data_IF_499621663720
#
_entry.id   IF_499621663720
#
_cell.length_a   1.000
_cell.length_b   1.000
_cell.length_c   1.000
_cell.angle_alpha   90.00
_cell.angle_beta   90.00
_cell.angle_gamma   90.00
#
_symmetry.space_group_name_H-M   'P 1'
#
loop_
_entity.id
_entity.type
_entity.pdbx_description
1 polymer ?
#
# COMPACT_ATOMS: atom_id res chain seq x y z
N UNK A 1 -41.41 -14.63 33.36
CA UNK A 1 -40.89 -15.73 34.27
C UNK A 1 -39.68 -15.11 34.70
N UNK A 2 -38.91 -15.36 35.93
CA UNK A 2 -37.71 -14.11 36.26
C UNK A 2 -36.57 -14.63 35.28
N UNK A 3 -36.00 -13.67 34.57
CA UNK A 3 -34.27 -14.23 33.70
C UNK A 3 -33.57 -14.96 34.81
N UNK A 4 -33.87 -14.99 35.59
CA UNK A 4 -32.47 -15.72 36.72
C UNK A 4 -32.92 -17.46 36.92
N UNK A 5 -34.30 -17.38 36.89
CA UNK A 5 -35.20 -18.93 36.74
C UNK A 5 -34.39 -19.20 35.41
N UNK A 6 -35.17 -18.54 34.36
CA UNK A 6 -34.86 -18.89 32.97
C UNK A 6 -33.19 -19.88 33.23
N UNK A 7 -32.31 -18.99 33.32
CA UNK A 7 -30.47 -19.14 33.13
C UNK A 7 -30.38 -20.47 34.20
N UNK A 8 -31.00 -20.55 35.49
CA UNK A 8 -30.89 -21.56 36.03
C UNK A 8 -31.43 -23.16 35.62
N UNK A 9 -32.53 -22.75 34.90
CA UNK A 9 -33.11 -23.74 34.26
C UNK A 9 -32.55 -24.54 32.70
N UNK A 10 -31.55 -23.54 32.33
CA UNK A 10 -30.74 -23.76 30.67
C UNK A 10 -28.91 -23.79 31.47
N UNK A 11 -28.73 -23.86 32.76
CA UNK A 11 -27.23 -24.06 33.19
C UNK A 11 -26.37 -24.72 32.42
N UNK A 12 -26.90 -26.05 32.25
CA UNK A 12 -26.42 -27.40 31.51
C UNK A 12 -26.77 -27.06 29.53
N UNK A 13 -27.12 -26.19 29.50
CA UNK A 13 -27.42 -25.59 28.15
C UNK A 13 -26.69 -24.18 27.06
N UNK A 14 -25.54 -24.44 26.84
CA UNK A 14 -25.21 -23.25 25.87
C UNK A 14 -25.46 -22.89 24.90
N UNK A 15 -26.73 -23.35 24.07
CA UNK A 15 -26.62 -22.92 23.31
C UNK A 15 -28.24 -22.21 23.68
N UNK A 16 -28.95 -22.23 24.66
CA UNK A 16 -30.23 -21.95 25.31
C UNK A 16 -29.64 -20.41 25.52
N UNK A 17 -28.21 -20.26 26.49
CA UNK A 17 -28.00 -19.35 27.13
C UNK A 17 -27.02 -18.16 25.80
N UNK A 18 -26.75 -19.11 25.36
CA UNK A 18 -25.99 -18.00 24.01
C UNK A 18 -27.40 -17.59 23.51
N UNK A 19 -28.55 -18.05 22.86
CA UNK A 19 -29.72 -17.39 22.06
C UNK A 19 -30.04 -16.15 23.51
N UNK A 20 -30.07 -16.98 24.20
CA UNK A 20 -31.08 -15.35 25.61
C UNK A 20 -29.64 -14.06 25.41
N UNK A 21 -28.44 -14.42 25.79
CA UNK A 21 -27.86 -13.61 25.23
C UNK A 21 -27.93 -12.33 24.34
N UNK A 22 -27.90 -13.50 22.39
CA UNK A 22 -28.25 -12.28 21.43
C UNK A 22 -29.15 -11.40 21.97
N UNK A 23 -30.09 -12.36 22.28
CA UNK A 23 -31.70 -11.47 22.14
C UNK A 23 -31.93 -10.20 22.82
N UNK A 24 -31.02 -10.46 24.36
CA UNK A 24 -31.45 -9.46 25.48
C UNK A 24 -30.20 -9.53 25.85
N UNK A 25 -29.12 -8.76 25.49
CA UNK A 25 -27.53 -9.18 26.17
C UNK A 25 -27.37 -8.25 27.99
N UNK A 26 -27.95 -7.01 27.53
CA UNK A 26 -27.80 -6.11 29.23
C UNK A 26 -28.68 -6.63 30.02
N UNK A 27 -29.53 -7.64 29.49
CA UNK A 27 -30.62 -7.75 30.98
C UNK A 27 -29.87 -9.27 31.42
N UNK A 28 -29.72 -10.23 30.47
CA UNK A 28 -28.87 -11.19 30.23
C UNK A 28 -27.30 -11.14 31.74
N UNK A 29 -26.51 -9.83 31.25
CA UNK A 29 -25.51 -9.45 32.15
C UNK A 29 -25.65 -9.26 33.61
N UNK A 30 -26.80 -8.68 33.63
CA UNK A 30 -27.61 -8.13 35.21
C UNK A 30 -27.88 -9.62 35.65
N UNK A 31 -28.80 -10.36 35.42
CA UNK A 31 -29.72 -11.42 36.11
C UNK A 31 -28.27 -12.47 36.39
N UNK A 32 -27.32 -12.76 35.14
CA UNK A 32 -26.00 -13.77 35.21
C UNK A 32 -25.36 -13.99 36.40
N UNK A 33 -24.84 -12.29 37.01
CA UNK A 33 -24.04 -12.20 37.94
C UNK A 33 -24.72 -12.69 39.52
N UNK A 34 -25.74 -12.51 39.63
CA UNK A 34 -26.77 -13.09 40.87
C UNK A 34 -26.85 -14.75 40.69
N UNK A 35 -27.27 -15.55 39.34
CA UNK A 35 -27.25 -16.85 39.41
C UNK A 35 -25.86 -17.31 39.26
N UNK A 36 -24.62 -16.85 39.03
CA UNK A 36 -23.61 -16.85 39.05
C UNK A 36 -22.69 -17.22 40.88
N UNK A 37 -23.55 -16.42 41.57
CA UNK A 37 -23.17 -16.23 42.77
C UNK A 37 -23.30 -17.46 43.37
N UNK A 38 -25.28 -17.73 43.16
CA UNK A 38 -25.36 -19.05 43.63
C UNK A 38 -24.94 -20.41 43.12
N UNK A 39 -24.79 -20.49 41.84
CA UNK A 39 -23.99 -21.87 40.99
C UNK A 39 -23.04 -21.66 40.46
N UNK A 40 -21.96 -21.33 41.67
CA UNK A 40 -20.76 -21.83 41.22
C UNK A 40 -19.64 -22.42 40.96
N UNK A 41 -20.53 -23.84 40.72
CA UNK A 41 -20.19 -25.41 40.58
C UNK A 41 -20.31 -25.46 39.08
N UNK A 42 -20.89 -24.70 38.17
CA UNK A 42 -21.34 -25.35 37.03
C UNK A 42 -20.21 -24.82 36.10
N UNK A 43 -19.33 -25.71 35.32
CA UNK A 43 -18.54 -25.50 33.95
C UNK A 43 -19.29 -24.28 33.27
N UNK A 44 -20.11 -24.31 32.92
CA UNK A 44 -20.72 -23.77 31.49
C UNK A 44 -20.65 -22.02 31.97
N UNK A 45 -21.50 -22.01 33.44
CA UNK A 45 -21.64 -20.95 34.06
C UNK A 45 -20.17 -19.99 34.30
N UNK A 46 -19.24 -21.08 34.70
CA UNK A 46 -17.57 -19.85 34.67
C UNK A 46 -17.38 -20.32 33.02
N UNK A 47 -17.34 -20.82 32.39
CA UNK A 47 -16.90 -20.36 31.24
C UNK A 47 -17.79 -18.83 30.78
N UNK A 48 -18.71 -18.29 30.63
CA UNK A 48 -20.06 -17.45 30.80
C UNK A 48 -19.21 -16.06 31.66
N UNK A 49 -19.01 -16.64 32.67
CA UNK A 49 -18.04 -15.59 33.99
C UNK A 49 -17.28 -14.87 33.37
N UNK A 50 -15.99 -15.51 32.96
CA UNK A 50 -14.92 -15.41 32.28
C UNK A 50 -15.31 -14.72 30.80
N UNK A 51 -16.47 -15.19 30.13
CA UNK A 51 -16.89 -14.54 28.89
C UNK A 51 -17.16 -12.88 29.13
N UNK A 52 -17.82 -12.93 29.77
CA UNK A 52 -18.61 -11.37 30.47
C UNK A 52 -17.65 -10.95 31.19
N UNK A 53 -16.92 -11.08 32.00
CA UNK A 53 -15.81 -10.55 32.84
C UNK A 53 -14.54 -10.22 32.07
N UNK A 54 -14.23 -10.94 31.21
CA UNK A 54 -12.52 -10.53 30.62
C UNK A 54 -13.20 -9.53 30.22
N UNK A 55 -11.93 -8.36 31.09
CA UNK A 55 -11.71 -7.09 30.69
C UNK A 55 -9.87 -8.08 29.75
N UNK A 56 -10.14 -7.99 28.73
CA UNK A 56 -8.80 -8.24 27.52
C UNK A 56 -7.96 -7.76 28.48
N UNK A 57 -6.80 -8.64 29.14
CA UNK A 57 -5.99 -7.93 29.97
C UNK A 57 -4.91 -7.76 28.48
N UNK A 58 -5.13 -6.71 27.92
CA UNK A 58 -4.21 -5.38 27.23
C UNK A 58 -3.26 -5.76 28.76
N UNK A 59 -2.08 -6.06 28.35
CA UNK A 59 -0.64 -6.15 28.65
C UNK A 59 -0.40 -4.75 28.95
N UNK A 60 -1.14 -4.59 30.25
CA UNK A 60 -0.72 -3.31 30.89
C UNK A 60 0.70 -3.59 31.66
N UNK A 61 1.89 -4.21 30.98
CA UNK A 61 3.28 -3.75 31.36
C UNK A 61 3.98 -2.40 31.09
N UNK A 62 3.62 -1.40 31.79
CA UNK A 62 3.21 -0.38 32.07
C UNK A 62 3.01 0.63 30.58
N UNK A 63 2.30 0.81 30.36
CA UNK A 63 2.47 1.80 29.17
C UNK A 63 2.31 2.89 29.29
N UNK A 64 3.95 3.12 29.39
CA UNK A 64 4.07 4.79 29.12
C UNK A 64 3.76 4.61 27.53
N UNK A 65 3.03 5.72 27.06
CA UNK A 65 2.53 6.50 25.66
C UNK A 65 4.18 6.06 25.42
N UNK A 66 4.83 6.46 25.47
CA UNK A 66 6.40 6.22 24.80
C UNK A 66 7.53 5.33 24.78
N UNK A 67 6.80 4.42 24.61
CA UNK A 67 7.53 2.90 24.06
C UNK A 67 8.94 3.12 23.72
N UNK A 68 10.05 1.91 23.43
CA UNK A 68 10.89 2.09 22.87
C UNK A 68 11.09 2.25 21.64
N UNK A 69 10.09 1.96 20.63
CA UNK A 69 9.60 1.69 19.51
C UNK A 69 8.77 2.82 18.99
N UNK A 70 7.96 4.15 19.82
CA UNK A 70 7.56 4.91 19.52
C UNK A 70 8.77 6.36 19.53
N UNK A 71 9.95 6.16 20.68
CA UNK A 71 11.35 6.91 20.66
C UNK A 71 11.72 6.75 19.48
N UNK A 72 12.13 5.47 18.96
CA UNK A 72 13.07 5.24 17.73
C UNK A 72 12.22 5.52 16.74
N UNK A 73 11.12 6.01 16.56
CA UNK A 73 10.38 6.32 15.31
C UNK A 73 10.36 7.67 15.38
N UNK A 74 10.31 8.38 16.61
CA UNK A 74 9.99 9.70 16.58
C UNK A 74 11.58 10.47 16.47
N UNK A 75 12.79 9.58 16.41
CA UNK A 75 13.82 10.00 16.15
C UNK A 75 14.35 9.83 14.47
N UNK A 76 13.83 9.22 13.67
CA UNK A 76 13.91 8.86 12.84
C UNK A 76 12.75 9.38 12.10
N UNK A 77 11.51 10.00 12.52
CA UNK A 77 10.85 11.24 12.09
C UNK A 77 11.36 12.67 11.61
N UNK A 78 12.20 12.57 12.77
CA UNK A 78 12.61 13.80 13.01
C UNK A 78 14.30 14.02 11.85
N UNK A 79 15.17 12.41 12.00
CA UNK A 79 16.09 12.34 11.07
C UNK A 79 15.67 12.67 9.80
N UNK A 80 14.21 12.03 9.26
CA UNK A 80 13.95 11.94 7.99
C UNK A 80 13.12 13.78 7.47
N UNK A 81 12.86 14.40 8.47
CA UNK A 81 12.28 16.13 8.23
C UNK A 81 14.03 16.79 7.83
N UNK A 82 14.95 16.80 9.15
CA UNK A 82 16.16 17.53 8.91
C UNK A 82 16.78 17.11 7.64
N UNK A 83 17.03 15.80 7.06
CA UNK A 83 17.89 15.16 5.75
C UNK A 83 16.94 15.88 4.47
N UNK A 84 15.76 15.95 4.45
CA UNK A 84 15.25 16.19 3.78
C UNK A 84 14.71 18.08 3.52
N UNK A 85 15.17 18.38 4.44
CA UNK A 85 15.53 19.58 4.74
C UNK A 85 16.72 20.15 4.05
N UNK A 86 18.07 19.38 4.08
CA UNK A 86 19.55 19.64 3.75
C UNK A 86 19.31 19.08 2.91
N UNK A 87 18.51 18.25 2.01
CA UNK A 87 18.69 17.59 0.56
C UNK A 87 17.97 18.75 0.08
N UNK A 88 17.12 19.41 0.16
CA UNK A 88 16.22 20.51 -0.54
C UNK A 88 16.95 21.87 -0.50
N UNK A 89 17.92 22.50 0.47
CA UNK A 89 19.03 23.49 0.33
C UNK A 89 19.80 22.88 -1.04
N UNK A 90 20.53 21.91 -1.02
CA UNK A 90 21.38 21.76 -2.45
C UNK A 90 20.05 21.05 -3.54
N UNK A 91 18.90 21.06 -3.90
CA UNK A 91 18.31 21.14 -4.62
C UNK A 91 17.96 22.67 -5.31
N UNK A 92 17.79 23.47 -3.98
CA UNK A 92 17.62 24.75 -4.32
C UNK A 92 19.30 25.85 -5.02
N UNK A 93 20.11 25.18 -4.88
CA UNK A 93 21.56 25.58 -5.07
C UNK A 93 21.63 24.72 -6.56
N UNK A 94 20.91 23.89 -7.12
CA UNK A 94 21.01 23.10 -7.96
C UNK A 94 22.31 21.80 -8.63
N UNK A 95 22.54 21.99 -6.98
CA UNK A 95 24.03 21.12 -7.08
C UNK A 95 23.10 19.11 -6.19
N UNK A 96 22.01 19.51 -6.86
CA UNK A 96 21.65 17.47 -6.71
C UNK A 96 20.21 17.84 -7.32
N UNK A 97 19.60 16.43 -7.63
CA UNK A 97 18.97 16.49 -7.97
C UNK A 97 17.25 16.32 -7.57
N UNK A 98 15.99 17.51 -8.01
CA UNK A 98 15.08 17.18 -6.73
C UNK A 98 14.61 15.96 -6.24
N UNK A 99 14.68 14.67 -7.37
CA UNK A 99 14.14 13.58 -6.97
C UNK A 99 15.16 12.19 -5.99
N UNK A 100 16.01 13.54 -5.53
CA UNK A 100 17.07 12.64 -4.23
C UNK A 100 16.46 13.18 -2.73
N UNK A 101 15.53 14.10 -2.98
CA UNK A 101 14.36 14.03 -1.73
C UNK A 101 14.15 13.27 -1.06
N UNK A 102 13.71 11.98 -1.70
CA UNK A 102 13.16 10.80 -1.66
C UNK A 102 14.11 9.75 -0.47
N UNK A 103 15.33 10.41 -0.61
CA UNK A 103 16.29 9.60 0.01
C UNK A 103 16.45 10.49 1.93
N UNK A 104 15.41 11.66 1.83
CA UNK A 104 15.54 11.75 3.04
C UNK A 104 14.09 11.08 3.78
N UNK A 105 13.28 10.55 3.10
CA UNK A 105 12.74 9.57 3.41
C UNK A 105 12.50 8.25 3.46
N UNK A 106 12.61 7.51 2.85
CA UNK A 106 13.12 5.79 2.38
C UNK A 106 13.76 5.03 2.99
N UNK A 107 14.93 5.34 3.42
CA UNK A 107 16.36 4.73 4.35
C UNK A 107 15.88 4.75 5.80
N UNK A 108 15.09 6.07 6.05
CA UNK A 108 14.24 6.38 7.69
C UNK A 108 13.55 5.24 7.82
N UNK A 109 12.55 5.11 6.78
CA UNK A 109 11.43 3.85 6.62
C UNK A 109 12.26 2.47 6.68
N UNK A 110 12.83 2.51 5.82
CA UNK A 110 13.45 0.96 6.76
C UNK A 110 14.67 0.57 6.96
N UNK A 111 14.60 1.86 7.37
CA UNK A 111 15.05 1.49 8.91
C UNK A 111 14.51 1.41 10.31
N UNK A 112 13.26 2.00 10.50
CA UNK A 112 12.37 1.59 11.07
C UNK A 112 12.02 0.31 11.13
N UNK A 113 11.64 0.07 9.40
CA UNK A 113 11.32 -1.74 9.04
C UNK A 113 12.25 -2.59 9.95
N UNK A 114 13.78 -2.27 9.50
CA UNK A 114 14.91 -3.30 10.17
C UNK A 114 14.59 -3.33 11.32
N UNK A 115 14.39 -2.22 11.70
CA UNK A 115 14.27 -2.32 13.58
C UNK A 115 13.52 -3.37 14.43
N UNK A 116 12.13 -3.03 13.37
CA UNK A 116 11.12 -3.46 14.65
C UNK A 116 10.68 -5.41 13.42
N UNK A 117 11.25 -5.61 12.32
CA UNK A 117 11.72 -6.95 11.66
C UNK A 117 12.93 -7.71 12.13
N UNK A 118 12.86 -8.90 12.33
CA UNK A 118 13.89 -9.97 12.49
C UNK A 118 14.44 -9.80 11.01
N UNK A 119 15.34 -8.97 10.77
CA UNK A 119 16.08 -9.32 9.60
C UNK A 119 17.41 -9.60 9.89
N UNK A 120 18.48 -10.57 9.13
CA UNK A 120 19.63 -11.15 9.37
C UNK A 120 20.53 -9.84 8.61
N UNK A 121 21.99 -9.92 9.34
CA UNK A 121 23.04 -8.65 8.97
C UNK A 121 23.11 -8.61 7.61
N UNK A 122 23.00 -9.60 6.42
CA UNK A 122 23.13 -9.66 5.16
C UNK A 122 21.97 -8.72 4.32
N UNK A 123 21.08 -8.80 4.70
CA UNK A 123 19.70 -8.52 4.39
C UNK A 123 20.33 -6.67 4.89
N UNK A 124 20.59 -6.09 5.75
CA UNK A 124 20.82 -5.22 6.44
C UNK A 124 22.01 -4.41 5.40
N UNK A 125 22.85 -5.11 5.39
CA UNK A 125 24.14 -4.91 4.82
C UNK A 125 23.63 -4.41 3.41
N UNK A 126 23.07 -4.84 2.25
CA UNK A 126 22.53 -5.46 1.12
C UNK A 126 21.82 -4.20 0.80
N UNK A 127 20.47 -4.17 1.62
CA UNK A 127 20.13 -2.63 1.48
C UNK A 127 20.78 -1.70 1.96
N UNK A 128 21.70 -1.67 2.64
CA UNK A 128 21.95 -0.03 2.92
C UNK A 128 23.02 0.21 1.73
N UNK A 129 23.92 -0.97 1.33
CA UNK A 129 24.69 -1.10 0.05
C UNK A 129 24.19 -0.53 -1.28
N UNK A 130 22.64 -0.81 -1.25
CA UNK A 130 21.60 -0.38 -2.38
C UNK A 130 21.39 0.69 -2.59
N UNK A 131 20.56 1.38 -1.34
CA UNK A 131 20.40 2.87 -0.75
C UNK A 131 21.74 3.69 -1.47
N UNK A 132 22.82 3.19 -0.64
CA UNK A 132 23.99 3.94 -0.96
C UNK A 132 24.45 4.17 -2.52
N UNK A 133 23.86 2.62 -3.37
CA UNK A 133 24.52 3.00 -4.52
C UNK A 133 23.38 3.97 -5.15
N UNK A 134 22.34 3.53 -5.30
CA UNK A 134 21.35 4.64 -6.16
C UNK A 134 21.68 5.96 -5.60
N UNK A 135 22.09 6.50 -4.32
CA UNK A 135 22.14 7.94 -3.81
C UNK A 135 23.43 8.64 -4.95
N UNK A 136 24.75 7.27 -4.82
CA UNK A 136 25.70 7.78 -5.47
C UNK A 136 25.71 7.71 -6.64
N UNK A 137 24.80 6.85 -7.35
CA UNK A 137 24.86 6.31 -8.74
C UNK A 137 24.13 7.87 -9.37
N UNK A 138 22.94 8.53 -8.67
CA UNK A 138 21.97 9.23 -9.34
C UNK A 138 22.93 11.07 -9.24
N UNK A 139 23.78 10.69 -8.13
CA UNK A 139 24.75 12.47 -7.94
C UNK A 139 26.06 11.94 -8.95
N UNK A 140 26.29 11.25 -9.33
CA UNK A 140 27.39 10.82 -10.65
C UNK A 140 27.15 11.36 -12.10
N UNK A 141 25.72 11.31 -12.28
CA UNK A 141 24.87 11.34 -13.45
C UNK A 141 25.06 13.18 -13.77
N UNK A 142 25.84 13.52 -15.07
CA UNK A 142 25.21 15.38 -15.07
C UNK A 142 24.05 15.66 -14.98
N UNK A 143 24.01 16.49 -14.50
CA UNK A 143 22.47 17.49 -14.81
C UNK A 143 21.80 17.51 -16.02
N UNK A 144 21.55 16.26 -17.16
CA UNK A 144 20.83 17.05 -18.30
C UNK A 144 19.91 16.58 -18.39
N UNK A 145 18.96 17.46 -19.47
CA UNK A 145 17.95 17.05 -19.26
C UNK A 145 17.38 15.77 -20.94
N UNK A 146 17.97 14.50 -20.47
CA UNK A 146 17.72 13.72 -21.61
C UNK A 146 16.55 12.56 -21.25
N UNK A 147 15.95 12.24 -22.66
CA UNK A 147 15.05 11.31 -21.97
C UNK A 147 15.65 10.28 -21.16
N UNK A 148 16.79 9.68 -21.34
CA UNK A 148 17.06 8.67 -20.20
C UNK A 148 17.09 8.80 -18.97
N UNK A 149 17.49 9.72 -18.55
CA UNK A 149 17.70 10.39 -16.98
C UNK A 149 16.23 10.93 -16.49
N UNK A 150 14.92 11.35 -17.75
CA UNK A 150 13.93 11.29 -16.82
C UNK A 150 13.34 10.12 -16.43
N UNK A 151 13.60 8.97 -17.48
CA UNK A 151 13.36 7.40 -17.20
C UNK A 151 13.54 7.20 -15.75
N UNK A 152 15.25 7.21 -15.22
CA UNK A 152 15.86 6.70 -14.67
C UNK A 152 15.37 7.26 -13.30
N UNK A 153 14.86 8.34 -13.27
CA UNK A 153 14.20 9.55 -12.36
C UNK A 153 12.49 8.59 -11.72
N UNK A 154 11.88 8.12 -12.90
CA UNK A 154 10.17 7.63 -13.01
C UNK A 154 10.61 6.27 -12.15
N UNK A 155 12.19 5.61 -13.19
CA UNK A 155 12.18 4.25 -12.08
C UNK A 155 12.82 3.99 -10.96
N UNK A 156 13.27 5.02 -10.34
CA UNK A 156 14.45 5.04 -9.30
C UNK A 156 12.58 4.74 -8.28
N UNK A 157 11.83 5.47 -7.92
CA UNK A 157 10.89 5.43 -6.41
C UNK A 157 10.32 4.07 -6.74
N UNK A 158 9.90 2.95 -7.84
CA UNK A 158 9.82 2.03 -8.14
C UNK A 158 10.47 0.96 -7.36
N UNK A 159 11.99 1.21 -7.82
CA UNK A 159 13.14 0.41 -7.38
C UNK A 159 13.32 0.56 -5.81
N UNK A 160 13.43 1.37 -5.21
CA UNK A 160 13.64 1.99 -4.11
C UNK A 160 12.42 1.04 -2.76
N UNK A 161 11.36 1.47 -3.59
CA UNK A 161 9.52 0.82 -3.11
C UNK A 161 9.83 -0.40 -3.05
N UNK A 162 10.80 -1.50 -4.09
CA UNK A 162 10.41 -2.47 -3.63
C UNK A 162 11.87 -2.68 -2.16
N UNK A 163 13.12 -2.42 -2.90
CA UNK A 163 13.88 -2.26 -1.51
C UNK A 163 13.63 -2.20 -0.54
N UNK A 164 12.28 -1.30 0.27
CA UNK A 164 11.76 -1.02 1.49
C UNK A 164 10.75 -2.16 1.63
N UNK A 165 10.22 -2.97 0.52
CA UNK A 165 9.52 -4.09 1.05
C UNK A 165 10.49 -5.26 1.14
N UNK A 166 11.88 -5.15 1.04
CA UNK A 166 12.85 -6.51 1.68
C UNK A 166 13.22 -5.69 3.01
N UNK A 167 13.32 -3.96 3.34
CA UNK A 167 13.08 -4.27 4.85
C UNK A 167 11.56 -4.65 5.83
N UNK A 168 10.87 -4.38 5.20
CA UNK A 168 9.32 -4.83 5.12
C UNK A 168 9.21 -6.11 5.81
N UNK A 169 10.07 -6.87 5.13
CA UNK A 169 10.02 -8.45 4.66
C UNK A 169 10.87 -9.04 5.65
N UNK A 170 12.12 -8.29 5.77
CA UNK A 170 13.13 -9.14 6.73
C UNK A 170 13.55 -10.93 5.96
N UNK A 171 13.84 -11.69 6.92
CA UNK A 171 14.23 -12.50 6.63
C UNK A 171 13.45 -13.36 6.25
N UNK A 172 11.56 -13.25 6.02
CA UNK A 172 10.64 -13.60 5.37
C UNK A 172 10.34 -13.41 4.10
N UNK A 173 11.19 -12.51 3.03
CA UNK A 173 11.21 -12.14 2.15
C UNK A 173 10.90 -13.08 0.88
N UNK A 174 10.88 -14.44 0.88
CA UNK A 174 10.70 -15.44 -0.08
C UNK A 174 9.08 -15.65 0.09
N UNK A 175 8.63 -15.28 1.11
CA UNK A 175 7.31 -15.89 1.50
C UNK A 175 6.69 -14.83 0.88
N UNK A 176 5.27 -15.61 0.18
CA UNK A 176 4.43 -15.16 -0.73
C UNK A 176 3.29 -13.93 0.12
N UNK A 177 3.40 -14.75 1.82
CA UNK A 177 2.68 -14.06 2.52
C UNK A 177 2.68 -12.59 3.39
N UNK A 178 4.14 -12.42 3.64
CA UNK A 178 5.31 -11.77 4.18
C UNK A 178 4.86 -10.58 3.26
N UNK A 179 5.38 -10.70 1.53
CA UNK A 179 4.74 -9.78 0.15
C UNK A 179 3.70 -8.96 0.52
N UNK A 180 2.40 -10.01 0.78
CA UNK A 180 1.35 -9.76 0.85
C UNK A 180 1.00 -8.64 1.87
N UNK A 181 1.61 -8.77 2.87
CA UNK A 181 1.29 -8.11 4.20
C UNK A 181 2.02 -6.69 3.63
N UNK A 182 2.90 -7.15 2.71
CA UNK A 182 3.90 -5.51 2.65
C UNK A 182 3.01 -5.00 1.80
N UNK A 183 2.11 -5.29 0.56
CA UNK A 183 1.20 -4.65 -0.21
C UNK A 183 0.33 -4.39 0.55
N UNK A 184 -0.57 -5.18 1.50
CA UNK A 184 -1.55 -4.71 2.80
C UNK A 184 -1.55 -2.93 3.15
N UNK A 185 -0.02 -3.50 3.99
CA UNK A 185 0.73 -2.40 4.11
C UNK A 185 0.32 -1.31 3.47
N UNK A 186 0.96 -1.04 2.40
CA UNK A 186 0.78 0.35 0.98
C UNK A 186 -0.26 0.62 1.16
N UNK A 187 -1.60 0.15 1.33
CA UNK A 187 -2.98 0.60 0.65
C UNK A 187 -3.29 1.12 2.08
N UNK A 188 -2.82 0.91 3.48
CA UNK A 188 -3.32 1.31 5.00
C UNK A 188 -2.26 2.49 4.81
N UNK A 189 -1.55 2.48 4.62
CA UNK A 189 -0.14 3.89 4.64
C UNK A 189 -0.70 4.84 4.15
N UNK A 190 -1.29 4.61 1.92
CA UNK A 190 -1.58 5.42 1.39
C UNK A 190 -2.83 6.49 2.23
N UNK A 191 -3.89 5.50 2.77
CA UNK A 191 -4.91 6.16 3.76
C UNK A 191 -4.90 6.64 4.46
N UNK A 192 -4.12 6.54 5.40
CA UNK A 192 -3.76 6.92 6.81
C UNK A 192 -2.80 8.36 6.36
N UNK A 193 -1.93 8.11 5.28
CA UNK A 193 -1.16 9.45 5.16
C UNK A 193 -1.69 10.57 4.34
N UNK A 194 -2.72 9.74 3.45
CA UNK A 194 -3.45 10.76 2.84
C UNK A 194 -4.25 11.58 3.69
N UNK A 195 -4.60 11.17 4.62
CA UNK A 195 -5.77 12.12 5.89
C UNK A 195 -5.45 12.53 6.87
N UNK A 196 -3.74 11.97 7.06
CA UNK A 196 -3.01 12.90 8.14
C UNK A 196 -2.87 14.16 7.27
N UNK A 197 -1.98 14.06 6.05
CA UNK A 197 -2.07 15.34 4.68
C UNK A 197 -2.86 16.20 4.19
N UNK A 198 -4.05 15.89 4.19
CA UNK A 198 -5.13 16.74 4.11
C UNK A 198 -5.24 17.42 5.20
N UNK A 199 -5.23 16.85 7.09
CA UNK A 199 -5.13 17.22 7.72
C UNK A 199 -4.00 19.06 8.39
N UNK A 200 -3.28 18.26 7.56
CA UNK A 200 -1.37 19.24 7.78
C UNK A 200 -1.47 20.08 6.60
N UNK A 201 -2.37 20.20 5.36
CA UNK A 201 -2.86 20.97 4.33
C UNK A 201 -3.66 21.79 4.77
N UNK A 202 -4.69 21.60 5.62
CA UNK A 202 -5.77 22.60 6.34
C UNK A 202 -5.09 23.34 7.20
N UNK A 203 -4.27 22.72 8.13
CA UNK A 203 -3.73 23.84 9.23
C UNK A 203 -2.29 24.30 8.65
N UNK A 204 -1.87 24.35 7.20
CA UNK A 204 -1.01 24.84 7.14
C UNK A 204 -1.69 26.28 5.98
N UNK A 205 -2.76 25.90 5.49
CA UNK A 205 -3.99 26.81 4.88
C UNK A 205 -4.36 27.66 5.95
N UNK A 206 -4.27 27.84 6.76
CA UNK A 206 -5.20 28.25 8.38
C UNK A 206 -4.31 28.94 8.58
N UNK A 207 -2.52 28.91 8.60
CA UNK A 207 -1.52 29.28 9.42
C UNK A 207 -1.00 30.30 8.30
N UNK A 208 -1.23 30.34 7.34
CA UNK A 208 -0.90 31.58 6.05
C UNK A 208 -2.26 32.53 6.07
N UNK A 209 -3.38 31.88 6.52
CA UNK A 209 -3.87 33.22 6.42
C UNK A 209 -4.09 33.85 7.55
N UNK A 210 -3.67 33.26 8.92
CA UNK A 210 -3.87 33.75 9.87
C UNK A 210 -2.86 35.11 10.19
N UNK A 211 -1.22 35.02 9.47
CA UNK A 211 -0.35 34.99 9.20
C UNK A 211 -0.61 36.29 7.86
N UNK A 212 -1.14 36.28 6.84
CA UNK A 212 -1.12 37.27 6.06
C UNK A 212 -2.21 38.34 6.82
N UNK A 213 -2.94 37.76 7.67
CA UNK A 213 -4.19 38.94 7.85
C UNK A 213 -3.18 40.45 8.90
N UNK A 214 -1.87 39.79 9.37
CA UNK A 214 -1.05 40.53 10.32
C UNK A 214 -0.04 41.33 9.49
N UNK A 215 -0.44 41.34 7.90
CA UNK A 215 0.59 41.49 7.16
C UNK A 215 2.44 40.69 6.98
N UNK A 216 2.26 39.79 7.22
CA UNK A 216 3.24 38.67 7.31
C UNK A 216 3.41 38.09 6.25
N UNK A 217 3.84 37.97 5.08
CA UNK A 217 4.36 36.98 4.15
C UNK A 217 5.40 35.95 4.49
N UNK A 218 5.01 34.61 5.22
CA UNK A 218 5.98 33.80 5.69
C UNK A 218 5.69 32.48 4.88
N UNK A 219 5.18 32.67 3.62
CA UNK A 219 4.74 31.25 2.80
C UNK A 219 5.97 30.45 2.31
N UNK A 220 7.18 31.02 1.73
CA UNK A 220 8.31 30.44 1.62
C UNK A 220 9.22 29.60 2.66
N UNK A 221 9.11 30.49 3.86
CA UNK A 221 9.89 30.01 4.90
C UNK A 221 9.01 28.93 5.73
N UNK A 222 7.85 29.19 5.57
CA UNK A 222 7.09 28.08 5.81
C UNK A 222 7.11 26.77 5.10
N UNK A 223 6.82 26.83 3.89
CA UNK A 223 6.80 25.52 2.84
C UNK A 223 8.38 24.88 2.95
N UNK A 224 9.42 25.73 2.76
CA UNK A 224 10.57 25.05 2.70
C UNK A 224 10.93 24.22 4.07
N UNK A 225 10.33 25.15 5.56
CA UNK A 225 11.20 24.59 6.75
C UNK A 225 10.28 23.96 7.58
N UNK A 226 8.80 24.32 7.37
CA UNK A 226 7.95 23.48 8.16
C UNK A 226 6.90 22.31 7.23
N UNK A 227 6.43 22.46 6.40
CA UNK A 227 5.66 21.70 5.35
C UNK A 227 6.91 20.74 5.18
N UNK A 228 7.47 20.81 4.28
CA UNK A 228 8.29 19.67 3.93
C UNK A 228 8.77 18.67 4.86
N UNK A 229 9.55 19.40 6.11
CA UNK A 229 9.93 18.59 7.63
C UNK A 229 8.85 17.98 7.80
N UNK A 230 7.65 18.25 8.12
CA UNK A 230 6.14 17.87 8.13
C UNK A 230 6.11 16.49 7.36
N UNK A 231 5.48 16.71 6.01
CA UNK A 231 5.64 15.76 4.89
C UNK A 231 6.72 14.44 5.09
N UNK A 232 7.62 14.91 5.31
CA UNK A 232 9.01 13.54 5.26
C UNK A 232 8.88 13.09 6.60
N UNK A 233 8.83 13.90 7.78
CA UNK A 233 8.66 13.23 9.43
C UNK A 233 6.85 12.48 9.47
N UNK A 234 6.07 13.12 8.48
CA UNK A 234 4.63 12.24 8.99
C UNK A 234 4.63 10.73 8.08
N UNK A 235 5.61 10.80 7.08
CA UNK A 235 5.55 9.25 6.57
C UNK A 235 6.18 8.22 7.24
N UNK A 236 7.05 8.92 8.49
CA UNK A 236 7.71 7.87 9.40
C UNK A 236 6.36 7.69 10.53
N UNK A 237 5.70 8.86 11.01
CA UNK A 237 4.32 8.39 11.31
C UNK A 237 3.75 7.72 11.34
N UNK A 238 3.47 7.90 9.83
CA UNK A 238 2.01 7.11 9.32
C UNK A 238 2.58 5.66 9.34
N UNK A 239 4.12 5.22 8.76
CA UNK A 239 4.41 3.85 8.68
C UNK A 239 4.19 3.01 10.17
N UNK A 240 4.33 3.79 11.46
CA UNK A 240 4.51 3.58 12.72
C UNK A 240 2.82 2.83 12.97
N UNK A 241 2.22 4.08 12.78
CA UNK A 241 0.93 3.56 13.41
C UNK A 241 0.06 2.74 12.54
N UNK A 242 0.22 2.05 11.13
CA UNK A 242 -0.04 1.05 10.37
C UNK A 242 0.67 -0.03 10.57
N UNK A 243 2.05 -0.28 10.90
CA UNK A 243 2.58 -1.27 11.37
C UNK A 243 2.31 -1.84 13.01
N UNK A 244 1.43 -1.10 13.68
CA UNK A 244 0.81 -1.09 15.14
C UNK A 244 -0.90 -1.66 14.78
N UNK A 245 -1.21 -1.86 13.89
CA UNK A 245 -2.30 -2.66 13.58
C UNK A 245 -3.67 -1.50 13.64
N UNK A 246 -3.60 -0.13 13.66
CA UNK A 246 -4.61 0.73 13.67
C UNK A 246 -5.50 0.23 12.75
N UNK A 247 -6.70 0.09 13.79
CA UNK A 247 -8.23 -0.07 13.66
C UNK A 247 -9.03 0.58 12.57
N UNK A 248 -8.58 1.43 12.75
CA UNK A 248 -9.29 2.13 11.39
C UNK A 248 -8.72 2.33 9.82
N UNK A 249 -7.20 1.61 9.79
CA UNK A 249 -7.35 1.78 8.40
C UNK A 249 -7.65 0.43 7.72
N UNK A 250 -7.49 -0.72 9.05
CA UNK A 250 -8.36 -2.09 8.37
C UNK A 250 -9.41 -2.16 7.85
N UNK A 251 -10.27 -1.45 8.74
CA UNK A 251 -11.38 -1.19 8.00
C UNK A 251 -11.85 -0.91 7.09
N UNK A 252 -11.46 0.37 6.49
CA UNK A 252 -11.21 1.59 5.49
C UNK A 252 -10.91 0.89 4.28
N UNK A 253 -9.55 0.18 4.37
CA UNK A 253 -9.43 -0.33 3.08
C UNK A 253 -9.88 -1.78 2.06
N UNK A 254 -10.37 -2.32 2.94
CA UNK A 254 -11.58 -3.19 1.99
C UNK A 254 -12.63 -2.63 1.45
N UNK A 255 -13.15 -1.36 2.27
CA UNK A 255 -14.09 -0.94 1.23
C UNK A 255 -13.73 0.27 -0.08
N UNK A 256 -12.63 0.74 0.49
CA UNK A 256 -12.37 1.29 -0.91
C UNK A 256 -11.71 0.33 -2.09
N UNK A 257 -11.46 -0.59 -1.96
CA UNK A 257 -11.32 -1.77 -2.98
C UNK A 257 -12.60 -1.84 -3.63
N UNK A 258 -13.61 -2.56 -3.01
CA UNK A 258 -14.82 -2.72 -3.28
C UNK A 258 -15.35 -1.96 -4.31
N UNK A 259 -15.51 -0.68 -3.94
CA UNK A 259 -15.82 0.63 -4.83
C UNK A 259 -15.14 0.59 -6.01
N UNK A 260 -13.55 0.92 -5.72
CA UNK A 260 -13.18 1.64 -6.87
C UNK A 260 -13.30 0.46 -8.25
N UNK A 261 -12.98 -0.90 -7.95
CA UNK A 261 -12.98 -2.44 -9.07
C UNK A 261 -14.19 -1.53 -9.61
N UNK A 262 -15.50 -1.74 -9.04
CA UNK A 262 -16.45 -1.77 -10.31
C UNK A 262 -16.47 -0.44 -10.82
N UNK A 263 -16.43 0.77 -10.42
CA UNK A 263 -16.36 2.37 -10.98
C UNK A 263 -15.15 1.85 -12.04
N UNK A 264 -14.29 1.33 -11.53
CA UNK A 264 -12.96 1.56 -12.98
C UNK A 264 -13.52 0.58 -13.93
N UNK A 265 -14.28 -0.86 -13.46
CA UNK A 265 -14.75 -1.29 -14.97
C UNK A 265 -15.91 -0.84 -15.34
N UNK A 266 -16.98 -0.05 -14.94
CA UNK A 266 -17.61 0.72 -15.76
C UNK A 266 -17.33 1.80 -16.36
N UNK A 267 -15.98 2.86 -16.06
CA UNK A 267 -15.16 3.65 -16.81
C UNK A 267 -14.66 3.36 -17.88
N UNK A 268 -13.85 1.85 -17.76
CA UNK A 268 -13.24 1.34 -18.82
C UNK A 268 -14.23 0.46 -20.32
N UNK A 269 -15.70 0.10 -19.77
CA UNK A 269 -16.59 -0.08 -20.82
C UNK A 269 -16.85 1.00 -21.32
N UNK A 270 -17.60 1.84 -20.58
CA UNK A 270 -18.11 2.85 -21.33
C UNK A 270 -16.85 3.85 -22.44
N UNK A 271 -15.90 4.18 -21.88
CA UNK A 271 -14.56 4.19 -22.59
C UNK A 271 -14.30 3.51 -23.93
N UNK A 272 -14.51 2.32 -23.54
CA UNK A 272 -14.41 1.10 -25.14
C UNK A 272 -15.74 1.44 -26.17
N UNK A 273 -16.57 1.61 -25.25
CA UNK A 273 -17.76 1.28 -26.12
C UNK A 273 -17.94 3.23 -26.88
N UNK A 274 -17.25 4.14 -26.45
CA UNK A 274 -16.93 5.52 -26.97
C UNK A 274 -15.73 5.62 -28.26
N UNK A 275 -14.85 4.61 -27.74
CA UNK A 275 -14.13 4.81 -28.50
C UNK A 275 -13.87 3.74 -29.78
N UNK A 276 -14.44 2.65 -29.68
CA UNK A 276 -15.07 2.42 -30.89
C UNK A 276 -15.98 2.89 -31.67
N UNK A 277 -17.29 4.04 -31.47
CA UNK A 277 -18.08 4.66 -32.06
C UNK A 277 -17.50 5.78 -32.54
N UNK A 278 -16.83 6.24 -31.81
CA UNK A 278 -15.90 7.30 -31.90
C UNK A 278 -15.05 6.85 -33.42
N UNK A 279 -14.57 6.03 -33.90
CA UNK A 279 -13.33 5.40 -34.77
C UNK A 279 -11.83 5.67 -34.49
N UNK A 280 -11.80 6.44 -33.48
CA UNK A 280 -10.22 7.13 -33.44
C UNK A 280 -9.33 5.56 -33.75
N UNK A 281 -8.04 5.78 -34.17
CA UNK A 281 -7.34 5.07 -34.40
C UNK A 281 -6.22 4.77 -33.06
N UNK A 282 -6.13 4.26 -32.25
CA UNK A 282 -5.63 4.19 -31.05
C UNK A 282 -3.93 3.74 -31.02
N UNK A 283 -3.71 3.14 -32.15
CA UNK A 283 -2.42 3.40 -32.97
C UNK A 283 -1.56 4.35 -33.14
N UNK A 284 -2.09 5.64 -33.74
CA UNK A 284 -1.20 6.97 -34.27
C UNK A 284 -1.19 7.49 -33.33
N UNK A 285 -1.77 7.75 -32.16
CA UNK A 285 -2.50 8.98 -31.36
C UNK A 285 -1.18 8.74 -30.21
N UNK A 286 -0.17 9.59 -30.04
CA UNK A 286 0.89 9.49 -28.84
C UNK A 286 0.09 9.62 -27.46
N UNK A 287 -0.88 10.63 -27.56
CA UNK A 287 -1.60 11.07 -26.08
C UNK A 287 -2.64 10.10 -25.36
N UNK A 288 -3.34 9.20 -26.79
CA UNK A 288 -4.00 8.35 -26.52
C UNK A 288 -2.77 6.97 -25.96
N UNK A 289 -1.47 6.36 -26.50
CA UNK A 289 -0.48 5.75 -25.49
C UNK A 289 -0.18 5.88 -24.36
N UNK A 290 -0.06 6.88 -24.14
CA UNK A 290 -0.04 7.46 -22.69
C UNK A 290 -0.62 7.16 -21.72
N UNK A 291 -1.84 8.02 -22.29
CA UNK A 291 -3.58 7.67 -20.99
C UNK A 291 -3.84 6.04 -20.86
N UNK A 292 -3.06 5.42 -22.02
CA UNK A 292 -3.54 3.97 -22.02
C UNK A 292 -2.62 3.41 -20.71
N UNK A 293 -1.41 3.59 -20.99
CA UNK A 293 -0.35 2.80 -20.06
C UNK A 293 -0.62 3.39 -18.34
N UNK A 294 -0.84 4.97 -18.35
CA UNK A 294 -1.62 5.55 -17.22
C UNK A 294 -2.79 4.58 -16.31
N UNK A 295 -3.48 3.89 -17.63
CA UNK A 295 -4.99 3.31 -17.19
C UNK A 295 -4.39 1.78 -16.42
N UNK A 296 -3.58 1.53 -17.23
CA UNK A 296 -3.13 0.23 -17.07
C UNK A 296 -2.56 0.01 -15.61
N UNK A 297 -1.41 1.01 -15.42
CA UNK A 297 -0.65 0.93 -14.01
C UNK A 297 -2.07 1.12 -12.45
N UNK A 298 -3.14 2.53 -13.20
CA UNK A 298 -4.05 2.39 -11.92
C UNK A 298 -5.03 1.01 -12.24
N UNK A 299 -5.42 0.28 -12.78
CA UNK A 299 -6.33 -1.08 -12.76
C UNK A 299 -5.01 -1.64 -11.93
N UNK A 300 -3.92 -2.11 -12.43
CA UNK A 300 -3.06 -3.22 -11.89
C UNK A 300 -3.17 -2.93 -10.38
N UNK A 301 -3.06 -1.74 -10.21
CA UNK A 301 -2.92 -1.37 -8.78
C UNK A 301 -4.22 -1.47 -7.84
N UNK A 302 -5.39 -0.94 -8.57
CA UNK A 302 -6.80 -1.64 -8.02
C UNK A 302 -7.26 -2.88 -7.71
N UNK A 303 -6.43 -3.90 -9.18
CA UNK A 303 -6.62 -5.02 -9.06
C UNK A 303 -5.72 -5.82 -8.05
N UNK A 304 -4.80 -5.17 -7.35
CA UNK A 304 -3.62 -6.14 -6.86
C UNK A 304 -4.42 -5.32 -5.12
N UNK A 305 -5.05 -4.14 -5.07
CA UNK A 305 -5.61 -4.19 -3.44
C UNK A 305 -6.97 -4.86 -3.29
N UNK A 306 -7.40 -4.76 -4.16
CA UNK A 306 -8.94 -6.30 -4.12
C UNK A 306 -8.55 -7.01 -4.13
N UNK A 307 -7.37 -7.69 -4.73
CA UNK A 307 -6.80 -9.51 -3.87
C UNK A 307 -6.24 -9.24 -2.61
N UNK A 308 -5.68 -8.31 -2.96
CA UNK A 308 -4.80 -8.44 -0.99
C UNK A 308 -5.85 -8.16 0.08
N UNK A 309 -6.89 -7.37 0.13
CA UNK A 309 -7.80 -7.55 0.77
C UNK A 309 -9.15 -8.53 1.12
N UNK A 310 -9.45 -9.29 0.36
CA UNK A 310 -10.48 -10.30 0.05
C UNK A 310 -9.62 -11.78 0.84
N UNK A 311 -10.55 -12.33 1.68
CA UNK A 311 -9.87 -13.35 2.84
C UNK A 311 -9.89 -14.88 1.84
N UNK A 312 -8.86 -15.22 2.26
CA UNK A 312 -8.02 -16.34 1.57
C UNK A 312 -9.36 -17.68 1.65
N UNK A 313 -10.25 -17.61 2.56
CA UNK A 313 -11.41 -18.32 2.92
C UNK A 313 -12.22 -18.31 2.22
N UNK A 314 -12.59 -17.20 2.07
CA UNK A 314 -14.40 -17.05 1.23
C UNK A 314 -14.58 -17.90 -0.30
N UNK A 315 -15.87 -18.02 0.13
CA UNK A 315 -16.51 -18.19 -1.28
C UNK A 315 -16.48 -17.78 -2.36
N UNK A 316 -16.61 -17.77 -3.54
CA UNK A 316 -16.75 -16.60 -5.11
C UNK A 316 -17.75 -16.02 -4.82
N UNK A 317 -16.86 -14.45 -4.63
CA UNK A 317 -17.83 -12.94 -4.44
C UNK A 317 -17.87 -12.71 -5.91
N UNK A 318 -19.39 -11.42 -5.55
CA UNK A 318 -19.27 -10.87 -6.95
C UNK A 318 -18.14 -10.23 -7.27
N UNK A 319 -17.35 -9.33 -6.00
CA UNK A 319 -16.07 -8.74 -6.49
C UNK A 319 -15.16 -9.20 -7.25
N UNK A 320 -14.97 -11.05 -7.49
CA UNK A 320 -14.49 -11.38 -8.21
C UNK A 320 -14.84 -11.61 -9.68
N UNK A 321 -15.66 -11.63 -9.29
CA UNK A 321 -16.17 -11.36 -11.41
C UNK A 321 -15.86 -10.35 -11.64
N UNK A 322 -16.08 -8.85 -11.13
CA UNK A 322 -15.54 -7.66 -11.23
C UNK A 322 -14.06 -7.66 -11.58
N UNK A 323 -13.39 -7.99 -10.61
CA UNK A 323 -11.91 -8.27 -10.73
C UNK A 323 -11.51 -8.90 -12.10
N UNK A 324 -12.19 -10.22 -12.46
CA UNK A 324 -11.64 -11.06 -13.41
C UNK A 324 -12.48 -10.21 -14.68
N UNK A 325 -13.22 -9.69 -14.54
CA UNK A 325 -13.37 -9.30 -15.74
C UNK A 325 -12.69 -7.61 -16.41
N UNK A 326 -12.43 -7.07 -15.16
CA UNK A 326 -11.47 -5.70 -15.13
C UNK A 326 -9.98 -6.27 -15.30
N UNK A 327 -9.81 -7.19 -15.39
CA UNK A 327 -8.48 -7.99 -15.95
C UNK A 327 -8.25 -8.27 -16.92
N UNK A 328 -9.54 -8.61 -17.54
CA UNK A 328 -9.72 -9.18 -18.82
C UNK A 328 -9.73 -7.93 -19.94
N UNK A 329 -10.59 -6.78 -19.94
CA UNK A 329 -10.51 -6.27 -20.32
C UNK A 329 -8.75 -5.08 -20.37
N UNK A 330 -8.31 -5.05 -19.02
CA UNK A 330 -6.95 -4.57 -19.24
C UNK A 330 -6.38 -5.36 -20.55
N UNK A 331 -5.64 -6.54 -19.95
CA UNK A 331 -5.09 -7.40 -21.08
C UNK A 331 -5.65 -7.07 -22.50
N UNK A 332 -6.65 -6.95 -22.97
CA UNK A 332 -6.88 -6.28 -23.95
C UNK A 332 -6.67 -4.81 -24.55
N UNK A 333 -6.54 -3.85 -23.87
CA UNK A 333 -5.93 -3.09 -23.80
C UNK A 333 -4.45 -2.84 -23.40
N UNK A 334 -4.15 -3.40 -23.05
CA UNK A 334 -2.45 -3.41 -22.85
C UNK A 334 -1.91 -4.49 -24.51
N UNK A 335 -2.65 -5.11 -24.85
CA UNK A 335 -2.00 -5.77 -26.37
C UNK A 335 -2.30 -5.31 -27.22
N UNK A 336 -3.53 -4.21 -27.17
CA UNK A 336 -3.01 -3.47 -28.12
C UNK A 336 -2.01 -2.52 -27.92
N UNK A 337 -2.06 -1.50 -26.81
CA UNK A 337 -0.95 -0.33 -26.62
C UNK A 337 0.50 -1.26 -26.79
N UNK A 338 0.74 -2.60 -26.21
CA UNK A 338 1.99 -3.05 -26.75
C UNK A 338 2.07 -3.90 -28.27
N UNK A 339 1.33 -3.98 -29.35
CA UNK A 339 1.43 -3.89 -30.14
C UNK A 339 1.78 -2.62 -31.19
N UNK A 340 0.91 -1.74 -30.45
CA UNK A 340 1.33 -0.31 -31.16
C UNK A 340 2.70 0.27 -30.67
N UNK A 341 3.18 -0.06 -29.43
CA UNK A 341 4.55 -0.08 -29.48
C UNK A 341 5.30 -0.42 -29.91
N UNK A 342 5.76 -2.21 -30.05
CA UNK A 342 6.32 -2.30 -31.04
C UNK A 342 6.30 -2.28 -31.93
N UNK A 343 5.20 -1.77 -32.92
CA UNK A 343 5.33 -1.02 -34.17
C UNK A 343 6.13 0.05 -33.92
N UNK A 344 6.12 0.96 -33.27
CA UNK A 344 6.40 1.87 -33.38
C UNK A 344 8.66 1.71 -33.04
N UNK A 345 8.21 1.04 -32.30
CA UNK A 345 9.76 0.19 -32.20
C UNK A 345 10.14 -0.21 -33.34
N UNK A 346 9.71 -0.86 -34.37
CA UNK A 346 10.65 -1.79 -35.33
C UNK A 346 10.59 -0.16 -36.40
N UNK A 347 9.51 0.42 -36.64
CA UNK A 347 9.31 1.41 -37.74
C UNK A 347 10.26 2.81 -37.93
N UNK A 348 10.30 3.67 -36.38
CA UNK A 348 10.90 4.47 -35.71
C UNK A 348 12.10 4.25 -35.33
N UNK A 349 12.59 3.14 -35.05
CA UNK A 349 13.64 2.65 -34.36
C UNK A 349 14.00 2.56 -33.18
N UNK A 350 14.80 2.11 -32.15
CA UNK A 350 15.08 2.18 -30.88
C UNK A 350 15.10 3.47 -30.48
N UNK A 351 14.54 3.95 -29.22
CA UNK A 351 15.04 5.04 -28.24
C UNK A 351 14.59 4.47 -26.47
N UNK A 352 15.02 5.60 -25.80
CA UNK A 352 15.07 4.51 -24.23
C UNK A 352 13.69 5.28 -23.86
N UNK A 353 12.76 5.85 -24.27
CA UNK A 353 11.92 6.07 -23.61
C UNK A 353 11.08 4.53 -24.31
N UNK A 354 11.00 4.66 -25.79
CA UNK A 354 10.10 3.86 -26.92
C UNK A 354 10.46 2.08 -25.69
N UNK A 355 11.52 1.59 -25.52
CA UNK A 355 11.96 0.32 -25.13
C UNK A 355 11.73 0.65 -23.83
N UNK A 356 11.38 0.85 -22.78
CA UNK A 356 11.24 1.32 -21.50
C UNK A 356 9.85 1.18 -21.59
N UNK A 357 8.98 1.61 -22.59
CA UNK A 357 7.55 1.82 -22.55
C UNK A 357 7.02 0.25 -23.01
N UNK A 358 7.53 -0.31 -24.24
CA UNK A 358 7.54 -1.84 -24.28
C UNK A 358 7.71 -2.81 -23.58
N UNK A 359 9.26 -2.54 -22.56
CA UNK A 359 9.04 -3.25 -21.44
C UNK A 359 7.97 -3.60 -20.01
N UNK A 360 7.99 -1.66 -19.77
CA UNK A 360 6.68 -1.76 -19.20
C UNK A 360 4.75 -2.50 -19.38
N UNK A 361 4.85 -2.30 -20.64
CA UNK A 361 3.46 -3.07 -21.42
C UNK A 361 3.90 -4.35 -20.81
N UNK A 362 5.30 -5.25 -21.17
CA UNK A 362 5.73 -6.89 -20.85
C UNK A 362 5.20 -7.41 -19.88
N UNK A 363 5.80 -6.45 -18.78
CA UNK A 363 5.55 -6.89 -17.54
C UNK A 363 3.92 -6.96 -16.69
N UNK A 364 3.19 -5.60 -16.97
CA UNK A 364 1.76 -5.49 -16.95
C UNK A 364 1.53 -6.44 -17.64
N UNK A 365 1.57 -6.98 -18.44
CA UNK A 365 1.25 -7.70 -19.22
C UNK A 365 1.30 -9.34 -18.60
N UNK A 366 2.36 -9.64 -18.62
CA UNK A 366 2.60 -11.26 -18.25
C UNK A 366 1.93 -11.35 -16.52
N UNK A 367 2.32 -10.26 -15.67
CA UNK A 367 1.09 -9.92 -14.76
C UNK A 367 0.13 -10.38 -14.14
N UNK A 368 -0.50 -9.28 -15.21
CA UNK A 368 -2.15 -9.72 -15.49
C UNK A 368 -2.58 -10.88 -15.83
N UNK A 369 -1.75 -11.34 -17.10
CA UNK A 369 -2.16 -12.68 -17.80
C UNK A 369 -2.02 -13.69 -16.57
N UNK A 370 -0.83 -13.68 -15.60
CA UNK A 370 -1.00 -14.73 -14.46
C UNK A 370 -1.81 -14.99 -13.26
N UNK A 371 -2.40 -13.32 -13.14
CA UNK A 371 -3.41 -13.20 -12.19
C UNK A 371 -4.84 -13.70 -13.06
N UNK A 372 -4.77 -13.39 -14.39
CA UNK A 372 -6.09 -14.01 -14.63
C UNK A 372 -6.04 -15.48 -14.68
N UNK A 373 -5.31 -16.51 -15.50
CA UNK A 373 -4.96 -17.51 -15.09
C UNK A 373 -5.38 -17.99 -13.93
N UNK A 374 -5.24 -17.60 -12.77
CA UNK A 374 -4.72 -17.93 -11.36
C UNK A 374 -6.47 -17.41 -10.85
N UNK A 375 -7.24 -16.09 -11.50
CA UNK A 375 -8.46 -16.64 -11.54
C UNK A 375 -9.72 -17.26 -12.09
N UNK A 376 -9.36 -17.57 -13.37
CA UNK A 376 -9.76 -19.47 -14.06
C UNK A 376 -9.88 -20.60 -13.46
N UNK A 377 -8.62 -20.63 -12.90
CA UNK A 377 -8.41 -22.02 -11.71
C UNK A 377 -9.56 -21.71 -10.77
N UNK A 378 -9.12 -20.86 -10.06
CA UNK A 378 -9.92 -20.32 -9.08
C UNK A 378 -11.59 -20.33 -9.39
N UNK A 379 -11.96 -19.64 -10.20
CA UNK A 379 -13.92 -19.63 -10.18
C UNK A 379 -14.29 -20.73 -11.25
N UNK A 380 -12.47 -21.75 -11.37
CA UNK A 380 -13.22 -23.05 -11.96
C UNK A 380 -13.54 -24.17 -10.82
N UNK A 381 -13.23 -23.62 -9.37
CA UNK A 381 -13.08 -24.26 -8.47
C UNK A 381 -11.64 -25.24 -8.29
N UNK A 382 -10.81 -25.19 -8.89
CA UNK A 382 -9.47 -25.90 -9.39
C UNK A 382 -8.54 -25.19 -8.26
N UNK A 383 -8.65 -24.29 -7.62
CA UNK A 383 -7.54 -23.72 -6.74
C UNK A 383 -8.07 -22.79 -5.75
N UNK A 384 -7.44 -22.59 -4.43
CA UNK A 384 -7.70 -21.62 -3.88
C UNK A 384 -7.03 -20.22 -3.85
N UNK A 385 -7.79 -19.49 -2.87
CA UNK A 385 -7.46 -17.83 -3.26
C UNK A 385 -6.37 -17.55 -3.39
N UNK A 386 -5.48 -18.19 -2.34
CA UNK A 386 -3.95 -18.10 -2.26
C UNK A 386 -3.26 -18.05 -3.47
N UNK A 387 -3.64 -19.12 -4.80
CA UNK A 387 -2.45 -18.87 -5.81
C UNK A 387 -2.21 -17.67 -6.35
N UNK A 388 -4.07 -16.90 -6.44
CA UNK A 388 -4.46 -15.88 -6.89
C UNK A 388 -3.34 -14.47 -6.16
N UNK A 389 -3.29 -14.45 -4.97
CA UNK A 389 -2.61 -13.65 -4.27
C UNK A 389 -0.91 -14.05 -4.69
N UNK A 390 -0.17 -15.32 -4.50
CA UNK A 390 0.72 -15.81 -4.91
C UNK A 390 1.15 -15.19 -6.61
N UNK A 391 0.19 -14.98 -7.19
CA UNK A 391 1.05 -14.53 -8.46
C UNK A 391 0.99 -13.20 -8.98
N UNK A 392 0.01 -12.10 -7.98
CA UNK A 392 0.60 -10.75 -7.67
C UNK A 392 1.65 -10.83 -6.74
N UNK A 393 1.84 -11.54 -5.72
CA UNK A 393 3.16 -11.33 -5.02
C UNK A 393 4.40 -11.84 -5.31
N UNK A 394 4.56 -13.04 -6.62
CA UNK A 394 5.70 -13.36 -7.02
C UNK A 394 6.55 -12.12 -7.99
N UNK A 395 5.45 -11.43 -8.63
CA UNK A 395 5.71 -10.29 -9.80
C UNK A 395 6.30 -8.79 -8.91
N UNK A 396 6.48 -9.18 -7.61
CA UNK A 396 6.69 -7.89 -6.87
C UNK A 396 8.34 -7.72 -7.33
N UNK A 397 8.73 -8.67 -7.18
CA UNK A 397 10.74 -8.21 -7.55
C UNK A 397 10.88 -8.36 -8.72
N UNK A 398 10.19 -9.09 -9.97
CA UNK A 398 10.10 -8.49 -11.53
C UNK A 398 10.05 -6.85 -11.68
N UNK A 399 8.94 -6.36 -10.90
CA UNK A 399 9.16 -5.22 -11.25
C UNK A 399 10.48 -4.30 -10.53
N UNK A 400 10.79 -4.21 -9.82
CA UNK A 400 12.07 -4.11 -8.47
C UNK A 400 13.38 -4.52 -9.74
N UNK A 401 13.55 -5.80 -10.50
CA UNK A 401 15.04 -5.77 -11.40
C UNK A 401 14.49 -5.05 -12.55
N UNK A 402 13.35 -4.67 -13.09
CA UNK A 402 13.23 -3.96 -14.14
C UNK A 402 13.39 -2.38 -14.09
N UNK A 403 13.03 -1.90 -13.24
CA UNK A 403 13.27 -0.52 -12.14
C UNK A 403 14.52 -0.57 -12.29
N UNK A 404 15.17 -1.36 -11.36
CA UNK A 404 16.72 -1.38 -11.51
C UNK A 404 17.44 -1.23 -13.10
N UNK A 405 17.00 -1.97 -13.34
CA UNK A 405 17.89 -2.12 -14.80
C UNK A 405 17.58 -0.61 -15.93
N UNK A 406 16.33 -0.65 -15.75
CA UNK A 406 16.37 1.06 -16.30
C UNK A 406 16.98 1.98 -15.99
N UNK A 407 16.78 2.29 -14.26
CA UNK A 407 17.20 3.17 -13.55
C UNK A 407 18.98 3.22 -13.70
N UNK A 408 19.84 1.89 -13.71
CA UNK A 408 21.24 2.19 -13.77
C UNK A 408 21.63 1.69 -15.18
N UNK A 409 20.70 1.34 -16.34
CA UNK A 409 21.56 0.87 -17.61
C UNK A 409 21.41 1.91 -18.63
N UNK A 410 19.85 2.56 -18.59
CA UNK A 410 19.24 3.02 -19.83
C UNK A 410 20.20 4.48 -19.80
N UNK A 411 20.42 5.63 -18.62
CA UNK A 411 21.26 6.54 -18.76
C UNK A 411 22.70 6.17 -19.59
N UNK A 412 23.66 5.18 -19.25
CA UNK A 412 24.79 4.72 -19.87
C UNK A 412 25.10 4.56 -21.33
N UNK A 413 23.58 3.94 -21.99
CA UNK A 413 23.25 3.02 -23.07
C UNK A 413 22.82 3.82 -23.88
N UNK A 414 21.65 5.18 -23.52
CA UNK A 414 20.97 6.05 -24.42
C UNK A 414 21.79 7.57 -23.76
N UNK A 415 22.98 7.82 -24.27
CA UNK A 415 23.57 8.76 -24.13
C UNK A 415 23.25 10.40 -24.93
#
# INVERSE_FOLDING_TARGET
MDISNFIIDNMNNPRELERMFRKEPEIFKRSFLHVWEQNSNSQILSVWYERLNYKETEKTEGASLIDKSFVFMGILAILSGITTRILLYFVEQQGIAPINLIFGILPFMAAYFLYNNSAKKNIVYTIAALFLMSGVYLNLIPFEQKDSMILAYLHLPVFLWVLLGLAFTGNEYSMGSARLNYLKFNGEFCILYASMAISGMLLTALTMQLFGVIGMHIEEFYFENIVLFGVASLAIVASYLVSRNLKFTKTLVPYIAKIFSPLMLTTLIAYLIVAIWVGKNPFLDRDFLILFNEILIIVLAVTIFSITENDAKGKKSISDYINFTLIFLSLMIDSVAFLAMVFRLSFYGITANRLATVGINILIWGNLFWIMLSYIKFLKSKSGYSAIQDAVTKYLPIYGIWAAFVTFTFPLIFK
#
